data_IF_053835410812
#
_entry.id   IF_053835410812
#
_cell.length_a   1.000
_cell.length_b   1.000
_cell.length_c   1.000
_cell.angle_alpha   90.00
_cell.angle_beta   90.00
_cell.angle_gamma   90.00
#
_symmetry.space_group_name_H-M   'P 1'
#
loop_
_entity.id
_entity.type
_entity.pdbx_description
1 polymer ?
#
# COMPACT_ATOMS: atom_id res chain seq x y z
N UNK A 1 26.14 -64.87 -19.92
CA UNK A 1 24.87 -64.73 -19.44
C UNK A 1 24.89 -62.85 -18.69
N UNK A 2 24.15 -62.06 -19.23
CA UNK A 2 24.68 -61.04 -18.51
C UNK A 2 23.03 -60.64 -17.83
N UNK A 3 22.76 -60.73 -16.32
CA UNK A 3 21.40 -60.14 -16.15
C UNK A 3 21.05 -58.57 -16.20
N UNK A 4 19.94 -58.53 -16.91
CA UNK A 4 19.29 -57.29 -16.59
C UNK A 4 18.44 -56.72 -15.58
N UNK A 5 18.88 -55.78 -14.74
CA UNK A 5 18.03 -55.41 -13.16
C UNK A 5 17.24 -53.99 -14.08
N UNK A 6 15.96 -54.49 -12.86
CA UNK A 6 14.61 -53.69 -13.79
C UNK A 6 15.06 -51.97 -12.84
N UNK A 7 14.64 -51.01 -13.92
CA UNK A 7 14.76 -49.45 -13.41
C UNK A 7 13.31 -49.17 -12.69
N UNK A 8 13.02 -48.75 -11.43
CA UNK A 8 12.17 -48.51 -10.69
C UNK A 8 11.94 -47.09 -10.96
N UNK A 9 11.03 -46.38 -11.76
CA UNK A 9 10.70 -44.97 -12.28
C UNK A 9 9.87 -44.17 -10.71
N UNK A 10 10.07 -43.48 -9.81
CA UNK A 10 9.61 -43.03 -8.46
C UNK A 10 8.91 -42.10 -8.94
N UNK A 11 7.57 -41.78 -9.31
CA UNK A 11 6.89 -40.57 -9.65
C UNK A 11 6.23 -39.79 -8.34
N UNK A 12 7.27 -38.60 -8.47
CA UNK A 12 6.83 -37.81 -7.32
C UNK A 12 5.68 -36.74 -7.52
N UNK A 13 5.05 -36.77 -7.46
CA UNK A 13 3.72 -35.62 -7.36
C UNK A 13 4.19 -34.29 -6.18
N UNK A 14 4.54 -33.55 -7.08
CA UNK A 14 4.82 -32.42 -6.14
C UNK A 14 3.64 -31.46 -5.92
N UNK A 15 3.01 -31.23 -4.90
CA UNK A 15 1.76 -30.51 -4.67
C UNK A 15 2.24 -29.21 -4.77
N UNK A 16 1.92 -28.32 -5.77
CA UNK A 16 2.15 -27.02 -5.66
C UNK A 16 1.07 -26.51 -5.56
N UNK A 17 0.63 -25.78 -4.21
CA UNK A 17 -0.29 -24.74 -3.83
C UNK A 17 -0.92 -23.69 -5.03
N UNK A 18 -1.66 -23.52 -5.38
CA UNK A 18 -2.35 -22.40 -6.28
C UNK A 18 -2.29 -21.53 -5.90
N UNK A 19 -1.56 -20.14 -5.80
CA UNK A 19 -2.28 -18.85 -4.76
C UNK A 19 -3.11 -18.21 -5.79
N UNK A 20 -4.23 -18.08 -5.64
CA UNK A 20 -5.14 -17.37 -5.91
C UNK A 20 -5.21 -15.63 -5.63
N UNK A 21 -5.10 -15.02 -6.66
CA UNK A 21 -4.77 -13.48 -6.67
C UNK A 21 -6.17 -13.47 -5.73
N UNK A 22 -6.07 -11.88 -5.51
CA UNK A 22 -6.98 -11.72 -4.69
C UNK A 22 -7.49 -10.40 -5.00
N UNK A 23 -9.14 -9.73 -5.17
CA UNK A 23 -9.33 -8.31 -5.49
C UNK A 23 -7.91 -7.23 -5.05
N UNK A 24 -7.29 -7.27 -3.90
CA UNK A 24 -6.23 -6.54 -3.77
C UNK A 24 -5.29 -6.56 -4.61
N UNK A 25 -4.89 -7.68 -4.87
CA UNK A 25 -3.72 -8.05 -6.13
C UNK A 25 -3.98 -7.38 -7.05
N UNK A 26 -5.31 -7.34 -7.55
CA UNK A 26 -5.87 -6.32 -9.03
C UNK A 26 -6.44 -5.17 -8.71
N UNK A 27 -5.72 -4.83 -7.18
CA UNK A 27 -6.06 -2.84 -7.03
C UNK A 27 -4.97 -2.10 -7.70
N UNK A 28 -4.14 -1.28 -8.15
CA UNK A 28 -3.19 -0.40 -8.04
C UNK A 28 -3.65 0.76 -7.36
N UNK A 29 -2.29 1.30 -6.92
CA UNK A 29 -2.39 2.45 -6.19
C UNK A 29 -1.12 3.17 -6.76
N UNK A 30 -1.21 4.50 -7.27
CA UNK A 30 -0.44 5.13 -7.15
C UNK A 30 -0.20 6.44 -6.58
N UNK A 31 0.90 7.29 -6.49
CA UNK A 31 0.94 8.58 -6.10
C UNK A 31 0.94 9.29 -7.26
N UNK A 32 0.43 10.36 -7.84
CA UNK A 32 0.07 10.87 -8.97
C UNK A 32 0.57 12.98 -8.35
N UNK A 33 0.99 12.93 -6.95
CA UNK A 33 1.04 14.41 -6.95
C UNK A 33 0.98 14.81 -5.20
N UNK A 34 1.67 16.03 -5.23
CA UNK A 34 1.35 16.58 -3.80
C UNK A 34 1.59 17.88 -4.04
N UNK A 35 1.05 18.65 -2.64
CA UNK A 35 0.83 20.05 -3.02
C UNK A 35 0.69 20.15 -1.30
N UNK A 36 1.11 21.82 -0.84
CA UNK A 36 1.25 22.15 0.57
C UNK A 36 -0.37 21.65 1.13
N UNK A 37 -0.49 21.82 2.29
CA UNK A 37 -1.32 22.44 3.37
C UNK A 37 -1.40 23.49 3.98
N UNK A 38 -2.58 23.29 4.62
CA UNK A 38 -3.05 25.07 5.21
C UNK A 38 -1.61 25.41 6.17
N UNK A 39 -0.91 24.30 6.83
CA UNK A 39 -0.02 24.83 7.27
C UNK A 39 1.34 24.72 7.46
N UNK A 40 2.83 24.49 7.53
CA UNK A 40 3.84 23.80 6.79
C UNK A 40 4.05 22.55 7.86
N UNK A 41 3.14 22.02 8.36
CA UNK A 41 2.97 20.55 8.35
C UNK A 41 2.30 19.74 8.22
N UNK A 42 1.49 20.49 6.99
CA UNK A 42 0.18 19.20 6.38
C UNK A 42 0.97 19.46 5.05
N UNK A 43 1.13 18.18 4.07
CA UNK A 43 0.71 18.10 2.64
C UNK A 43 -0.36 17.23 2.37
N UNK A 44 -0.28 17.89 1.12
CA UNK A 44 -1.60 16.95 0.97
C UNK A 44 -1.03 16.25 -0.50
N UNK A 45 -1.35 14.80 -0.65
CA UNK A 45 -0.79 13.36 -1.21
C UNK A 45 -2.13 12.88 -2.30
N UNK A 46 -1.90 12.51 -3.19
CA UNK A 46 -2.27 12.83 -4.14
C UNK A 46 -2.55 11.39 -4.90
N UNK A 47 -3.42 10.12 -4.28
CA UNK A 47 -3.39 8.84 -4.67
C UNK A 47 -4.45 8.44 -5.43
N UNK A 48 -4.31 7.99 -6.69
CA UNK A 48 -4.92 7.22 -7.77
C UNK A 48 -4.90 5.73 -7.43
N UNK A 49 -6.17 5.51 -7.31
CA UNK A 49 -7.00 4.19 -7.49
C UNK A 49 -7.77 3.25 -7.89
N UNK A 50 -7.15 2.22 -8.89
CA UNK A 50 -8.07 1.88 -9.65
C UNK A 50 -8.86 1.31 -9.19
N UNK A 51 -9.13 0.59 -8.14
CA UNK A 51 -10.41 -0.13 -7.70
C UNK A 51 -10.75 1.16 -6.21
N UNK A 52 -11.14 1.87 -6.39
CA UNK A 52 -11.57 2.19 -4.80
C UNK A 52 -12.68 1.53 -3.82
N UNK A 53 -13.13 0.85 -4.65
CA UNK A 53 -14.50 -0.64 -3.67
C UNK A 53 -13.40 -1.32 -2.97
N UNK A 54 -12.11 -1.52 -3.87
CA UNK A 54 -11.04 -2.50 -3.18
C UNK A 54 -10.64 -2.06 -1.96
N UNK A 55 -10.23 -0.64 -2.07
CA UNK A 55 -9.71 0.23 -0.57
C UNK A 55 -9.92 0.07 0.37
N UNK A 56 -9.16 -0.86 1.58
CA UNK A 56 -9.93 -1.02 2.58
C UNK A 56 -9.11 0.38 3.84
N UNK A 57 -8.00 0.63 3.60
CA UNK A 57 -7.40 1.61 4.32
C UNK A 57 -5.91 2.69 3.82
N UNK A 58 -6.20 3.34 3.95
CA UNK A 58 -4.61 4.13 3.98
C UNK A 58 -3.76 4.31 5.16
N UNK A 59 -2.42 3.80 5.14
CA UNK A 59 -1.46 4.14 6.53
C UNK A 59 -0.12 4.91 5.81
N UNK A 60 0.10 5.99 6.68
CA UNK A 60 1.52 6.45 6.21
C UNK A 60 2.12 6.27 8.17
N UNK A 61 3.21 6.46 7.96
CA UNK A 61 4.04 6.40 8.85
C UNK A 61 5.10 7.65 8.88
N UNK A 62 5.62 8.77 10.07
CA UNK A 62 6.47 9.49 9.87
C UNK A 62 7.89 8.89 10.93
N UNK A 63 8.85 9.12 10.38
CA UNK A 63 10.00 8.93 10.30
C UNK A 63 10.17 9.95 11.57
N UNK A 64 10.99 9.28 12.65
CA UNK A 64 11.64 10.45 13.07
C UNK A 64 12.60 11.28 12.46
N UNK A 65 13.36 12.31 12.98
CA UNK A 65 14.24 13.02 12.28
C UNK A 65 15.82 12.16 12.21
N UNK A 66 16.59 12.17 11.81
CA UNK A 66 18.18 11.60 11.92
C UNK A 66 18.49 12.31 13.26
N UNK A 67 19.17 11.10 14.48
CA UNK A 67 19.64 11.38 15.83
C UNK A 67 18.65 12.13 16.55
N UNK A 68 16.96 11.77 16.51
CA UNK A 68 16.40 12.19 17.12
C UNK A 68 16.06 10.94 18.37
N UNK A 69 15.49 10.98 19.18
CA UNK A 69 14.63 10.51 20.25
C UNK A 69 13.03 9.92 20.18
N UNK A 70 12.71 10.80 19.24
CA UNK A 70 11.31 10.83 19.40
C UNK A 70 11.18 9.27 18.52
N UNK A 71 9.60 8.82 18.88
CA UNK A 71 9.10 7.58 18.26
C UNK A 71 8.84 7.64 16.84
N UNK A 72 8.95 6.98 15.84
CA UNK A 72 7.66 6.83 14.66
C UNK A 72 6.13 7.05 15.10
N UNK A 73 5.49 7.66 14.09
CA UNK A 73 4.38 7.91 14.34
C UNK A 73 3.33 7.25 13.20
N UNK A 74 2.64 6.54 13.41
CA UNK A 74 1.66 6.01 12.20
C UNK A 74 0.07 6.53 12.21
N UNK A 75 -0.47 6.46 11.11
CA UNK A 75 -2.03 6.86 10.79
C UNK A 75 -2.97 6.38 9.81
N UNK A 76 -3.55 5.87 10.14
CA UNK A 76 -4.72 5.36 9.31
C UNK A 76 -5.89 6.20 8.68
N UNK A 77 -6.23 6.33 7.68
CA UNK A 77 -7.09 6.99 7.09
C UNK A 77 -8.06 5.44 6.52
N UNK A 78 -9.62 5.87 7.05
CA UNK A 78 -10.85 4.72 6.17
C UNK A 78 -11.17 5.67 5.04
N UNK A 79 -11.15 5.03 3.72
CA UNK A 79 -11.52 5.44 2.77
C UNK A 79 -13.22 6.39 3.31
N UNK A 80 -13.68 5.82 3.98
CA UNK A 80 -15.35 6.63 4.14
C UNK A 80 -14.92 8.02 4.82
N UNK A 81 -14.24 7.67 5.79
CA UNK A 81 -13.58 8.91 6.31
C UNK A 81 -12.72 10.21 5.19
N UNK A 82 -12.33 10.22 4.57
CA UNK A 82 -11.97 10.31 3.39
C UNK A 82 -13.04 11.24 2.73
N UNK A 83 -13.81 9.96 1.77
CA UNK A 83 -14.94 10.66 1.36
C UNK A 83 -15.78 11.82 2.16
N UNK A 84 -16.68 11.06 3.50
CA UNK A 84 -17.36 12.09 3.97
C UNK A 84 -16.56 13.61 4.33
N UNK A 85 -15.40 13.62 4.28
CA UNK A 85 -14.32 14.90 4.05
C UNK A 85 -14.33 15.99 2.96
N UNK A 86 -14.89 15.06 1.52
CA UNK A 86 -14.72 16.02 0.63
C UNK A 86 -13.12 15.32 0.12
N UNK A 87 -12.36 14.82 0.12
CA UNK A 87 -11.45 14.17 -0.40
C UNK A 87 -11.09 13.21 -0.97
N UNK A 88 -12.54 12.75 -1.17
CA UNK A 88 -12.36 11.57 -2.60
C UNK A 88 -13.22 12.21 -3.60
N UNK A 89 -12.21 12.12 -4.95
CA UNK A 89 -12.98 12.95 -6.17
C UNK A 89 -13.31 11.17 -7.05
N UNK A 90 -14.90 11.02 -7.34
CA UNK A 90 -14.83 9.61 -7.72
C UNK A 90 -14.84 9.87 -8.83
N UNK A 91 -15.01 11.17 -10.11
CA UNK A 91 -14.84 11.19 -11.69
C UNK A 91 -13.60 10.31 -11.99
N UNK A 92 -12.55 10.60 -11.25
CA UNK A 92 -10.93 10.55 -11.15
C UNK A 92 -10.51 9.09 -10.48
N UNK A 93 -11.08 8.89 -9.63
CA UNK A 93 -10.33 7.64 -8.87
C UNK A 93 -9.60 8.63 -7.88
N UNK A 94 -9.41 9.74 -7.30
CA UNK A 94 -8.21 10.51 -6.27
C UNK A 94 -8.37 10.44 -5.29
N UNK A 95 -7.73 9.68 -4.10
CA UNK A 95 -8.04 9.95 -3.00
C UNK A 95 -6.76 11.67 -2.97
N UNK A 96 -6.89 12.41 -1.87
CA UNK A 96 -6.49 13.88 -1.26
C UNK A 96 -6.09 13.36 -0.02
N UNK A 97 -4.61 12.76 0.27
CA UNK A 97 -4.34 12.55 1.91
C UNK A 97 -3.62 13.60 2.33
N UNK A 98 -4.18 13.89 4.02
CA UNK A 98 -3.70 15.04 3.99
C UNK A 98 -2.65 14.19 5.46
N UNK A 99 -1.59 14.64 5.13
CA UNK A 99 0.01 13.48 5.47
C UNK A 99 0.33 14.80 6.15
N UNK A 100 0.36 14.40 7.68
CA UNK A 100 1.16 15.25 8.65
C UNK A 100 2.57 14.98 8.79
N UNK A 101 3.07 15.78 9.51
CA UNK A 101 4.72 15.92 9.96
C UNK A 101 4.73 16.72 11.42
N UNK A 102 5.75 15.60 11.36
CA UNK A 102 6.07 16.35 13.12
C UNK A 102 7.32 17.67 12.97
N UNK A 103 8.02 17.77 11.66
CA UNK A 103 8.78 18.54 11.46
C UNK A 103 8.66 19.64 10.21
N UNK A 104 8.23 20.88 10.18
CA UNK A 104 8.09 21.75 9.12
C UNK A 104 8.92 21.40 8.03
N UNK A 105 8.53 21.69 6.60
CA UNK A 105 9.46 20.97 5.72
C UNK A 105 10.11 19.88 5.13
N UNK A 106 10.24 19.02 6.06
CA UNK A 106 10.78 17.68 6.11
C UNK A 106 9.89 16.68 4.98
N UNK A 107 10.67 15.95 4.22
CA UNK A 107 9.93 14.50 3.95
C UNK A 107 9.41 13.59 4.88
N UNK A 108 8.68 13.62 4.83
CA UNK A 108 8.25 12.33 5.69
C UNK A 108 8.45 10.76 5.27
#
# INVERSE_FOLDING_TARGET
MKKLIPLIITLAISLTSAAYATQADDTAVAVTGQAPGASAFIKKVKLRVSDPAALRSIQFTIAPKDRSVTRPVSATYLPTYLNNRGFFNSTTNVFTLPVWGLYAGRAN
#
